data_IF_517577806280
#
_entry.id   IF_517577806280
#
_cell.length_a   1.000
_cell.length_b   1.000
_cell.length_c   1.000
_cell.angle_alpha   90.00
_cell.angle_beta   90.00
_cell.angle_gamma   90.00
#
_symmetry.space_group_name_H-M   'P 1'
#
loop_
_entity.id
_entity.type
_entity.pdbx_description
1 polymer ?
#
# COMPACT_ATOMS: atom_id res chain seq x y z
N UNK A 1 41.89 8.87 59.00
CA UNK A 1 41.89 8.91 57.29
C UNK A 1 41.11 9.44 56.63
N UNK A 2 41.92 10.57 55.86
CA UNK A 2 41.77 11.33 55.10
C UNK A 2 41.32 10.99 53.77
N UNK A 3 39.48 11.47 53.67
CA UNK A 3 39.51 11.15 52.44
C UNK A 3 39.85 12.34 51.33
N UNK A 4 40.48 12.16 50.69
CA UNK A 4 40.89 12.88 49.20
C UNK A 4 39.47 13.54 48.45
N UNK A 5 38.94 14.84 48.25
CA UNK A 5 38.32 15.25 47.44
C UNK A 5 38.16 14.90 46.02
N UNK A 6 37.10 14.12 45.55
CA UNK A 6 37.10 13.71 44.09
C UNK A 6 37.08 15.33 43.58
N UNK A 7 37.67 15.71 42.73
CA UNK A 7 37.60 16.93 41.61
C UNK A 7 36.67 17.19 41.13
N UNK A 8 35.43 17.55 41.45
CA UNK A 8 34.06 18.01 40.91
C UNK A 8 34.62 18.41 39.49
N UNK A 9 34.92 17.96 38.38
CA UNK A 9 35.30 18.66 37.08
C UNK A 9 34.16 19.09 36.75
N UNK A 10 33.85 20.29 36.60
CA UNK A 10 32.52 21.77 36.02
C UNK A 10 33.10 21.50 34.88
N UNK A 11 31.54 20.67 34.01
CA UNK A 11 31.48 21.37 32.72
C UNK A 11 31.74 22.92 31.42
N UNK A 12 32.82 23.16 30.77
CA UNK A 12 32.95 24.50 30.59
C UNK A 12 31.80 24.23 29.30
N UNK A 13 31.83 25.70 29.26
CA UNK A 13 30.92 26.14 28.23
C UNK A 13 31.18 25.74 27.25
N UNK A 14 32.88 26.19 26.95
CA UNK A 14 33.18 25.60 25.24
C UNK A 14 33.20 24.29 25.18
N UNK A 15 33.15 23.48 26.10
CA UNK A 15 32.66 21.64 26.29
C UNK A 15 31.55 21.77 25.82
N UNK A 16 30.34 22.42 26.20
CA UNK A 16 28.79 22.50 25.87
C UNK A 16 29.14 23.01 24.12
N UNK A 17 29.38 23.62 24.04
CA UNK A 17 29.37 24.86 22.62
C UNK A 17 30.17 23.53 21.35
N UNK A 18 31.21 22.92 21.98
CA UNK A 18 31.64 22.07 20.17
C UNK A 18 30.71 20.78 20.31
N UNK A 19 30.15 20.88 21.55
CA UNK A 19 29.23 19.28 21.17
C UNK A 19 28.03 19.71 20.58
N UNK A 20 27.04 20.69 20.83
CA UNK A 20 26.26 21.33 19.96
C UNK A 20 26.60 21.24 18.81
N UNK A 21 27.92 22.11 18.85
CA UNK A 21 28.35 22.43 17.22
C UNK A 21 28.69 21.24 16.05
N UNK A 22 29.42 19.75 16.74
CA UNK A 22 29.28 18.72 16.72
C UNK A 22 27.66 18.14 16.09
N UNK A 23 27.05 18.21 16.80
CA UNK A 23 25.44 17.75 16.77
C UNK A 23 24.93 18.54 15.79
N UNK A 24 25.00 19.80 15.55
CA UNK A 24 24.44 20.37 14.81
C UNK A 24 24.81 20.12 13.09
N UNK A 25 26.10 19.89 12.97
CA UNK A 25 26.59 19.49 11.87
C UNK A 25 26.23 18.26 11.55
N UNK A 26 26.31 16.99 12.37
CA UNK A 26 25.92 15.67 11.76
C UNK A 26 23.86 15.66 11.63
N UNK A 27 23.41 16.30 12.39
CA UNK A 27 22.07 16.62 11.61
C UNK A 27 22.18 17.38 10.20
N UNK A 28 22.63 18.55 10.15
CA UNK A 28 22.84 19.14 8.85
C UNK A 28 22.98 18.35 7.73
N UNK A 29 23.93 17.15 7.86
CA UNK A 29 24.09 16.18 6.59
C UNK A 29 23.19 15.33 6.59
N UNK A 30 22.74 14.73 7.62
CA UNK A 30 21.60 13.75 7.96
C UNK A 30 20.10 13.86 7.81
N UNK A 31 20.02 14.84 7.87
CA UNK A 31 18.45 15.05 8.09
C UNK A 31 18.18 15.05 6.26
N UNK A 32 18.26 15.55 5.20
CA UNK A 32 17.32 15.65 3.77
C UNK A 32 17.66 14.04 3.27
N UNK A 33 18.50 13.47 3.79
CA UNK A 33 18.61 11.93 3.19
C UNK A 33 17.41 11.18 3.86
N UNK A 34 17.43 11.39 4.97
CA UNK A 34 16.20 10.77 5.43
C UNK A 34 15.28 10.77 5.24
N UNK A 35 14.73 11.85 4.68
CA UNK A 35 13.21 11.42 4.43
C UNK A 35 13.11 10.57 2.99
N UNK A 36 13.92 10.47 2.28
CA UNK A 36 14.05 10.06 0.88
C UNK A 36 14.48 8.55 1.54
N UNK A 37 15.10 7.98 2.44
CA UNK A 37 14.70 6.61 2.83
C UNK A 37 13.60 6.20 3.57
N UNK A 38 12.90 7.02 4.08
CA UNK A 38 11.38 6.93 4.46
C UNK A 38 10.53 6.48 3.83
N UNK A 39 10.67 7.33 2.77
CA UNK A 39 9.88 7.04 1.43
C UNK A 39 10.20 5.47 0.78
N UNK A 40 11.52 5.44 0.18
CA UNK A 40 11.47 4.34 -0.11
C UNK A 40 11.06 2.72 0.48
N UNK A 41 11.63 2.88 2.14
CA UNK A 41 11.05 1.98 3.10
C UNK A 41 9.19 1.74 2.94
N UNK A 42 8.73 2.92 2.92
CA UNK A 42 7.39 2.89 2.67
C UNK A 42 7.09 2.50 1.10
N UNK A 43 7.56 2.68 -0.08
CA UNK A 43 7.38 1.80 -1.32
C UNK A 43 8.09 0.46 -1.23
N UNK A 44 9.04 0.11 -0.61
CA UNK A 44 9.20 -1.26 -0.47
C UNK A 44 8.25 -2.28 0.35
N UNK A 45 7.38 -1.42 1.38
CA UNK A 45 6.33 -2.00 2.07
C UNK A 45 5.06 -2.05 1.41
N UNK A 46 4.79 -0.81 0.31
CA UNK A 46 3.86 -1.34 -0.41
C UNK A 46 3.87 -2.25 -1.47
N UNK A 47 4.89 -2.32 -2.23
CA UNK A 47 5.66 -3.46 -2.64
C UNK A 47 4.80 -5.00 -2.34
N UNK A 48 5.88 -5.16 -1.16
CA UNK A 48 5.56 -6.22 -0.30
C UNK A 48 4.27 -6.48 -0.04
N UNK A 49 3.30 -5.77 0.38
CA UNK A 49 1.97 -5.62 0.82
C UNK A 49 1.02 -6.25 -0.61
N UNK A 50 1.41 -5.40 -1.67
CA UNK A 50 1.12 -5.68 -2.85
C UNK A 50 0.91 -7.15 -3.77
N UNK A 51 2.34 -8.08 -3.29
CA UNK A 51 2.71 -9.35 -3.18
C UNK A 51 2.09 -10.32 -2.82
N UNK A 52 1.67 -9.73 -1.41
CA UNK A 52 0.97 -10.85 -0.25
C UNK A 52 -0.38 -10.99 -1.11
N UNK A 53 -1.41 -9.50 -1.07
CA UNK A 53 -2.81 -9.27 -1.71
C UNK A 53 -2.72 -10.25 -2.86
N UNK A 54 -1.38 -10.28 -4.14
CA UNK A 54 -1.89 -10.92 -5.27
C UNK A 54 -1.76 -12.68 -4.97
N UNK A 55 -0.68 -12.30 -3.95
CA UNK A 55 -0.74 -14.43 -3.70
C UNK A 55 -2.16 -14.71 -2.74
N UNK A 56 -2.97 -13.82 -2.13
CA UNK A 56 -3.93 -14.19 -1.47
C UNK A 56 -5.10 -14.78 -2.15
N UNK A 57 -5.02 -14.29 -2.73
CA UNK A 57 -6.32 -14.05 -4.11
C UNK A 57 -6.10 -15.25 -4.95
N UNK A 58 -4.48 -15.45 -5.56
CA UNK A 58 -4.19 -16.76 -5.95
C UNK A 58 -4.52 -18.03 -5.41
N UNK A 59 -4.34 -17.79 -4.18
CA UNK A 59 -4.81 -18.73 -3.01
C UNK A 59 -5.97 -18.89 -2.77
N UNK A 60 -6.98 -17.98 -2.97
CA UNK A 60 -8.54 -18.45 -2.59
C UNK A 60 -9.02 -18.50 -4.08
N UNK A 61 -8.28 -18.56 -5.25
CA UNK A 61 -8.64 -19.21 -6.56
C UNK A 61 -8.03 -20.41 -6.38
N UNK A 62 -7.27 -20.56 -5.87
CA UNK A 62 -6.30 -22.58 -5.58
C UNK A 62 -7.68 -22.98 -5.07
N UNK A 63 -7.82 -22.84 -3.90
CA UNK A 63 -8.63 -23.71 -2.60
C UNK A 63 -10.19 -23.43 -3.18
N UNK A 64 -10.62 -22.58 -4.07
CA UNK A 64 -12.44 -22.32 -4.23
C UNK A 64 -12.52 -22.51 -5.92
N UNK A 65 -11.32 -22.67 -6.83
CA UNK A 65 -11.50 -22.50 -8.55
C UNK A 65 -12.40 -21.54 -9.40
N UNK A 66 -12.10 -19.97 -7.86
CA UNK A 66 -13.40 -19.00 -8.58
C UNK A 66 -12.68 -17.67 -7.75
N UNK A 67 -12.36 -16.23 -8.32
CA UNK A 67 -11.57 -15.60 -7.93
C UNK A 67 -12.97 -14.86 -6.41
N UNK A 68 -12.36 -14.12 -5.33
CA UNK A 68 -13.07 -13.95 -4.53
C UNK A 68 -13.84 -12.13 -4.85
N UNK A 69 -14.80 -12.46 -6.07
CA UNK A 69 -15.04 -11.56 -6.67
C UNK A 69 -16.88 -11.86 -6.16
N UNK A 70 -17.60 -10.66 -6.02
CA UNK A 70 -19.26 -10.62 -6.23
C UNK A 70 -19.64 -10.41 -7.07
N UNK A 71 -19.14 -9.48 -8.20
CA UNK A 71 -19.67 -9.29 -9.23
C UNK A 71 -18.25 -9.62 -10.08
N UNK A 72 -18.16 -9.73 -11.35
CA UNK A 72 -17.39 -9.80 -12.48
C UNK A 72 -16.93 -8.40 -12.88
N UNK A 73 -15.08 -8.60 -13.15
CA UNK A 73 -14.31 -7.86 -13.59
C UNK A 73 -14.54 -6.28 -13.04
N UNK A 74 -14.64 -5.89 -12.08
CA UNK A 74 -14.55 -4.27 -11.08
C UNK A 74 -13.33 -3.94 -10.75
N UNK A 75 -13.00 -3.01 -11.17
CA UNK A 75 -11.56 -2.42 -10.60
C UNK A 75 -12.11 -1.77 -9.07
N UNK A 76 -11.19 -2.61 -8.23
CA UNK A 76 -11.53 -2.39 -6.73
C UNK A 76 -10.84 -1.58 -6.31
N UNK A 77 -11.45 -0.05 -5.99
CA UNK A 77 -10.65 0.96 -6.11
C UNK A 77 -11.41 1.66 -5.11
N UNK A 78 -10.60 2.30 -4.01
CA UNK A 78 -11.38 3.71 -2.94
C UNK A 78 -12.14 4.56 -3.66
N UNK A 79 -13.93 3.88 -3.86
CA UNK A 79 -14.71 4.78 -3.89
C UNK A 79 -15.36 3.82 -3.46
N UNK A 80 -16.92 4.46 -3.35
CA UNK A 80 -17.76 3.85 -2.78
C UNK A 80 -18.71 2.43 -3.46
N UNK A 81 -17.87 2.11 -4.72
CA UNK A 81 -18.02 0.88 -5.31
C UNK A 81 -16.64 0.52 -6.02
N UNK A 82 -16.30 -0.76 -6.15
CA UNK A 82 -16.29 -1.71 -4.87
C UNK A 82 -15.10 -1.34 -3.83
N UNK A 83 -15.80 -0.93 -2.73
CA UNK A 83 -14.80 -0.71 -1.98
C UNK A 83 -13.74 -1.78 -1.19
N UNK A 84 -12.33 -1.47 -1.31
CA UNK A 84 -11.23 -2.73 -1.42
C UNK A 84 -11.96 -3.49 0.18
N UNK A 85 -12.73 -3.37 1.15
CA UNK A 85 -13.04 -3.88 2.20
C UNK A 85 -13.75 -5.16 2.16
N UNK A 86 -14.95 -5.45 0.85
CA UNK A 86 -15.17 -6.27 0.65
C UNK A 86 -14.49 -7.89 0.47
N UNK A 87 -13.27 -7.62 -0.44
CA UNK A 87 -11.93 -8.52 -0.44
C UNK A 87 -11.57 -8.77 0.37
N UNK A 88 -11.35 -7.89 1.54
CA UNK A 88 -10.40 -7.86 2.20
C UNK A 88 -11.46 -8.95 3.45
N UNK A 89 -12.57 -8.67 3.34
CA UNK A 89 -13.64 -9.15 4.42
C UNK A 89 -13.70 -10.71 4.13
N UNK A 90 -13.22 -11.15 2.57
CA UNK A 90 -13.58 -12.27 2.18
C UNK A 90 -11.88 -13.29 2.50
N UNK A 91 -11.03 -12.74 1.92
CA UNK A 91 -9.56 -12.75 2.21
C UNK A 91 -9.07 -13.45 3.44
N UNK A 92 -10.03 -12.76 4.23
CA UNK A 92 -9.47 -12.41 6.03
C UNK A 92 -10.67 -13.58 6.57
N UNK A 93 -11.66 -13.87 5.98
CA UNK A 93 -12.71 -14.69 6.95
C UNK A 93 -13.63 -13.91 7.75
N UNK A 94 -13.28 -12.75 7.68
CA UNK A 94 -14.58 -11.65 8.58
C UNK A 94 -16.05 -11.55 8.12
N UNK A 95 -16.79 -12.00 8.83
CA UNK A 95 -18.26 -12.41 8.44
C UNK A 95 -18.98 -10.40 8.23
N UNK A 96 -18.40 -10.15 7.43
CA UNK A 96 -19.09 -8.50 6.95
C UNK A 96 -18.95 -8.52 5.75
N UNK A 97 -19.62 -7.56 5.08
CA UNK A 97 -19.72 -6.88 3.68
C UNK A 97 -20.16 -8.20 2.99
N UNK A 98 -19.42 -8.79 1.92
CA UNK A 98 -19.24 -9.50 0.54
C UNK A 98 -19.24 -11.30 1.41
N UNK A 99 -18.57 -11.12 2.61
CA UNK A 99 -18.50 -12.12 3.32
C UNK A 99 -19.44 -12.58 4.57
N UNK A 100 -20.70 -11.84 4.89
CA UNK A 100 -21.40 -12.43 5.61
C UNK A 100 -22.34 -12.61 4.86
N UNK A 101 -23.27 -14.00 5.27
CA UNK A 101 -24.15 -14.83 4.87
C UNK A 101 -25.41 -14.03 5.31
N UNK A 102 -26.50 -13.54 3.99
CA UNK A 102 -27.51 -13.17 3.99
C UNK A 102 -28.30 -13.60 3.18
N UNK A 103 -29.51 -13.60 3.92
CA UNK A 103 -30.81 -13.88 2.89
C UNK A 103 -30.75 -15.46 2.51
N UNK A 104 -29.99 -16.37 2.81
CA UNK A 104 -29.44 -17.45 2.29
C UNK A 104 -28.56 -17.52 1.39
N UNK A 105 -27.96 -16.19 0.92
CA UNK A 105 -27.02 -16.45 0.11
C UNK A 105 -25.41 -16.91 0.97
N UNK A 106 -24.60 -17.78 0.31
CA UNK A 106 -23.63 -17.96 1.34
C UNK A 106 -22.64 -16.86 0.84
N UNK A 107 -21.75 -16.91 2.21
CA UNK A 107 -20.12 -16.52 2.77
C UNK A 107 -19.85 -16.35 1.35
N UNK A 108 -18.93 -15.31 0.24
CA UNK A 108 -17.35 -15.58 -0.53
C UNK A 108 -16.64 -16.63 -0.46
N UNK A 109 -16.33 -16.97 1.18
CA UNK A 109 -15.71 -17.95 1.87
C UNK A 109 -16.16 -18.63 2.82
N UNK A 110 -16.88 -19.37 2.09
CA UNK A 110 -17.84 -20.37 3.45
C UNK A 110 -17.29 -21.24 4.40
N UNK A 111 -15.78 -21.51 3.73
CA UNK A 111 -14.66 -22.83 4.19
C UNK A 111 -14.17 -22.02 5.89
N UNK A 112 -14.32 -20.48 5.71
CA UNK A 112 -13.74 -19.29 6.97
C UNK A 112 -12.29 -19.79 6.69
N UNK A 113 -11.18 -19.80 5.31
CA UNK A 113 -9.70 -19.97 5.33
C UNK A 113 -9.21 -18.30 5.31
N UNK A 114 -8.57 -18.02 6.25
CA UNK A 114 -7.70 -16.99 6.15
C UNK A 114 -6.09 -17.20 5.42
N UNK A 115 -6.68 -16.32 4.26
CA UNK A 115 -5.83 -16.39 3.13
C UNK A 115 -4.50 -14.89 2.89
N UNK A 116 -5.22 -14.24 4.20
CA UNK A 116 -3.97 -13.06 4.38
C UNK A 116 -4.45 -12.42 5.22
N UNK A 117 -3.26 -11.98 6.28
CA UNK A 117 -3.15 -11.20 7.87
C UNK A 117 -2.44 -9.70 7.36
N UNK A 118 -2.92 -8.64 7.33
CA UNK A 118 -2.35 -7.09 7.10
C UNK A 118 -2.30 -6.76 8.41
N UNK A 119 -1.18 -6.10 9.19
CA UNK A 119 -0.86 -5.18 9.85
C UNK A 119 -1.95 -4.45 10.57
N UNK A 120 -3.21 -4.00 11.26
CA UNK A 120 -3.98 -2.96 11.73
C UNK A 120 -3.42 -1.54 11.63
N UNK A 121 -3.75 -0.82 10.80
CA UNK A 121 -3.66 0.57 10.77
C UNK A 121 -3.82 1.33 12.04
N UNK A 122 -2.51 2.07 12.53
CA UNK A 122 -2.81 2.76 13.79
C UNK A 122 -3.90 4.13 13.60
N UNK A 123 -3.63 4.76 12.58
CA UNK A 123 -4.24 5.90 12.29
C UNK A 123 -5.73 5.87 11.46
N UNK A 124 -5.97 4.40 11.31
CA UNK A 124 -7.12 4.12 10.22
C UNK A 124 -7.26 4.70 9.05
N UNK A 125 -6.16 5.12 8.80
CA UNK A 125 -6.29 5.79 7.10
C UNK A 125 -4.81 5.63 6.54
N UNK A 126 -3.73 4.94 7.11
CA UNK A 126 -2.48 4.80 6.38
C UNK A 126 -2.11 3.64 7.17
N UNK A 127 -1.21 2.87 6.16
CA UNK A 127 -0.08 1.74 6.20
C UNK A 127 -0.79 0.57 7.31
N UNK A 128 -2.12 -0.52 6.52
CA UNK A 128 -2.39 -1.62 7.42
C UNK A 128 -4.27 -1.39 7.07
N UNK A 129 -4.75 -2.32 8.24
CA UNK A 129 -6.06 -2.93 7.73
C UNK A 129 -6.82 -1.70 8.98
N UNK A 130 -7.75 -1.44 7.95
CA UNK A 130 -9.20 0.00 9.48
C UNK A 130 -10.17 -0.88 9.64
N UNK A 131 -10.10 -1.71 10.99
CA UNK A 131 -10.90 -2.70 11.69
C UNK A 131 -12.28 -2.39 11.28
N UNK A 132 -12.82 -1.03 11.41
CA UNK A 132 -14.06 -0.76 11.69
C UNK A 132 -14.91 -0.35 10.11
N UNK A 133 -13.49 -0.01 8.91
CA UNK A 133 -14.43 -0.21 7.67
C UNK A 133 -13.92 -1.66 6.85
N UNK A 134 -12.56 -2.51 7.24
CA UNK A 134 -12.39 -3.39 6.41
C UNK A 134 -11.10 -2.68 5.59
N UNK A 135 -11.22 -1.39 4.76
CA UNK A 135 -10.52 -0.76 3.71
C UNK A 135 -8.61 -0.79 4.66
N UNK A 136 -7.80 -2.02 3.64
CA UNK A 136 -6.66 -1.48 3.73
C UNK A 136 -5.89 -0.55 2.83
N UNK A 137 -4.97 0.36 3.72
CA UNK A 137 -4.04 1.17 3.46
C UNK A 137 -2.96 0.91 3.24
N UNK A 138 -2.38 1.28 2.16
CA UNK A 138 -0.89 1.77 1.69
C UNK A 138 -0.18 2.47 2.70
N UNK A 139 0.87 2.27 3.01
CA UNK A 139 2.30 3.24 3.38
C UNK A 139 1.42 4.56 3.67
N UNK A 140 1.18 5.70 2.67
CA UNK A 140 1.15 6.66 2.40
C UNK A 140 -0.25 7.08 2.31
N UNK A 141 -1.42 6.26 2.73
CA UNK A 141 -2.53 6.66 3.50
C UNK A 141 -3.82 6.55 2.14
N UNK A 142 -3.11 5.95 1.05
CA UNK A 142 -4.43 5.56 0.23
C UNK A 142 -4.52 4.25 -0.09
N UNK A 143 -6.17 3.88 -0.20
CA UNK A 143 -6.38 2.58 -0.26
C UNK A 143 -6.00 1.60 -1.10
N UNK A 144 -5.22 0.43 -1.30
CA UNK A 144 -4.74 -0.41 -2.28
C UNK A 144 -6.05 -0.30 -3.37
N UNK A 145 -5.55 -0.61 -4.98
CA UNK A 145 -6.47 -1.06 -5.55
C UNK A 145 -6.16 -2.53 -6.38
N UNK A 146 -7.45 -2.89 -6.52
CA UNK A 146 -7.17 -4.33 -6.75
C UNK A 146 -8.09 -4.38 -8.08
N UNK A 147 -7.58 -5.11 -9.31
CA UNK A 147 -8.16 -5.89 -10.61
C UNK A 147 -8.14 -7.02 -10.11
N UNK A 148 -9.35 -7.88 -10.29
CA UNK A 148 -8.91 -9.31 -10.82
C UNK A 148 -9.96 -9.73 -12.03
N UNK A 149 -9.44 -10.51 -12.86
CA UNK A 149 -10.16 -11.14 -14.25
C UNK A 149 -11.04 -12.14 -13.51
N UNK A 150 -12.89 -11.60 -13.32
CA UNK A 150 -13.47 -12.12 -13.11
C UNK A 150 -13.97 -12.80 -14.52
N UNK A 151 -13.52 -12.34 -16.07
CA UNK A 151 -13.99 -12.92 -17.19
C UNK A 151 -13.66 -14.92 -17.14
N UNK A 152 -12.15 -14.85 -16.19
CA UNK A 152 -11.76 -15.46 -17.00
C UNK A 152 -10.77 -16.09 -17.92
N UNK A 153 -10.61 -14.71 -18.72
CA UNK A 153 -10.12 -14.76 -19.85
C UNK A 153 -8.53 -15.10 -20.11
N UNK A 154 -8.36 -14.54 -18.74
CA UNK A 154 -6.51 -14.47 -18.49
C UNK A 154 -5.96 -13.15 -18.99
N UNK A 155 -6.70 -11.86 -19.27
CA UNK A 155 -6.18 -10.68 -19.84
C UNK A 155 -7.34 -9.73 -18.49
N UNK A 156 -5.89 -8.68 -17.89
CA UNK A 156 -6.54 -7.49 -16.88
C UNK A 156 -5.91 -6.13 -18.13
N UNK A 157 -7.21 -5.14 -18.56
CA UNK A 157 -6.78 -4.10 -18.59
C UNK A 157 -5.61 -3.06 -17.94
N UNK A 158 -4.12 -2.98 -18.29
CA UNK A 158 -3.68 -2.03 -17.84
C UNK A 158 -4.24 -0.78 -17.03
N UNK A 159 -4.59 -0.38 -15.91
CA UNK A 159 -4.93 0.56 -15.54
C UNK A 159 -4.25 1.87 -15.32
N UNK A 160 -3.35 1.78 -16.49
CA UNK A 160 -1.89 2.79 -16.37
C UNK A 160 -1.86 3.18 -18.06
N UNK A 161 -2.42 3.33 -18.61
CA UNK A 161 -2.47 3.64 -20.62
C UNK A 161 -3.77 4.93 -21.05
N UNK A 162 -2.94 5.47 -21.95
CA UNK A 162 -3.64 6.08 -22.38
C UNK A 162 -4.59 6.01 -23.76
N UNK A 163 -4.86 4.76 -24.06
CA UNK A 163 -5.66 4.40 -25.27
C UNK A 163 -7.05 3.69 -24.66
N UNK A 164 -7.56 3.65 -25.12
CA UNK A 164 -9.41 3.58 -24.91
C UNK A 164 -9.66 2.32 -24.96
N UNK A 165 -8.66 1.51 -24.98
CA UNK A 165 -8.47 0.01 -24.62
C UNK A 165 -7.03 -0.46 -23.98
N UNK A 166 -6.42 -0.10 -22.83
CA UNK A 166 -5.51 -0.27 -22.02
C UNK A 166 -4.99 -1.49 -22.55
N UNK A 167 -3.30 -1.55 -22.75
CA UNK A 167 -2.49 -2.41 -22.63
C UNK A 167 -3.18 -3.78 -22.26
N UNK A 168 -2.90 -5.25 -22.88
CA UNK A 168 -3.48 -5.89 -21.72
C UNK A 168 -2.46 -6.49 -21.27
N UNK A 169 -2.66 -6.94 -20.32
CA UNK A 169 -1.63 -7.77 -19.28
C UNK A 169 -2.27 -9.13 -18.92
N UNK A 170 -1.42 -10.30 -19.34
CA UNK A 170 -1.74 -11.19 -18.94
C UNK A 170 -1.78 -12.33 -17.49
N UNK A 171 -2.29 -11.42 -17.00
CA UNK A 171 -2.09 -11.69 -15.33
C UNK A 171 -3.82 -11.54 -14.62
N UNK A 172 -3.86 -12.85 -13.67
CA UNK A 172 -5.31 -13.11 -13.05
C UNK A 172 -5.62 -11.95 -12.12
N UNK A 173 -4.57 -11.24 -11.64
CA UNK A 173 -4.68 -10.40 -10.51
C UNK A 173 -3.76 -9.16 -10.22
N UNK A 174 -3.79 -7.90 -10.50
CA UNK A 174 -3.24 -6.91 -10.20
C UNK A 174 -3.47 -6.20 -9.32
N UNK A 175 -2.45 -5.60 -8.30
CA UNK A 175 -2.94 -4.68 -7.27
C UNK A 175 -1.94 -3.33 -7.40
N UNK A 176 -2.13 -2.33 -7.14
CA UNK A 176 -1.24 -1.08 -7.35
C UNK A 176 -1.94 0.17 -6.16
N UNK A 177 -0.94 1.07 -5.54
CA UNK A 177 -0.63 2.31 -4.63
C UNK A 177 -0.22 3.29 -5.75
N UNK A 178 -1.22 4.39 -4.59
CA UNK A 178 -0.83 6.02 -6.03
C UNK A 178 0.58 6.52 -5.35
N UNK A 179 0.95 5.95 -4.07
CA UNK A 179 1.93 6.17 -3.54
C UNK A 179 1.70 7.34 -2.63
N UNK A 180 2.63 8.52 -3.09
CA UNK A 180 3.18 9.77 -1.91
C UNK A 180 2.24 10.57 -2.20
N UNK A 181 1.64 10.73 -3.85
CA UNK A 181 0.49 11.52 -4.88
C UNK A 181 -0.94 11.71 -4.19
N UNK A 182 -1.07 10.21 -4.14
CA UNK A 182 -2.67 9.87 -4.06
C UNK A 182 -3.43 10.41 -5.21
N UNK A 183 -2.66 10.24 -6.31
CA UNK A 183 -3.58 10.06 -7.79
C UNK A 183 -2.59 9.02 -8.56
N UNK A 184 -3.87 8.40 -9.67
CA UNK A 184 -2.87 7.97 -10.80
C UNK A 184 -1.79 8.60 -11.56
N UNK A 185 -0.47 8.30 -11.59
CA UNK A 185 0.22 9.24 -12.69
C UNK A 185 -0.07 10.87 -12.23
N UNK A 186 1.13 11.76 -12.70
CA UNK A 186 1.00 13.04 -12.30
C UNK A 186 1.25 14.32 -12.78
N UNK A 187 0.73 13.89 -14.27
CA UNK A 187 0.46 15.37 -15.26
C UNK A 187 -1.31 15.96 -15.12
N UNK A 188 -1.23 17.17 -15.39
CA UNK A 188 -2.55 18.14 -15.31
C UNK A 188 -3.67 17.25 -16.05
N UNK A 189 -4.89 17.24 -15.10
CA UNK A 189 -6.08 16.33 -15.73
C UNK A 189 -6.39 16.02 -16.44
N UNK A 190 -5.61 16.90 -17.99
CA UNK A 190 -6.07 16.91 -18.80
C UNK A 190 -5.14 15.98 -20.25
N UNK A 191 -4.15 15.99 -19.55
CA UNK A 191 -3.56 15.14 -20.76
C UNK A 191 -3.02 13.91 -19.99
N UNK A 192 -3.61 12.40 -20.64
CA UNK A 192 -2.89 11.27 -20.55
C UNK A 192 -2.21 10.77 -19.25
N UNK A 193 -2.41 9.55 -18.88
CA UNK A 193 -1.52 8.77 -17.80
C UNK A 193 -0.10 9.27 -18.23
N UNK A 194 0.74 9.79 -17.55
CA UNK A 194 1.62 10.60 -17.48
C UNK A 194 2.83 10.33 -15.92
N UNK A 195 4.09 10.54 -16.55
CA UNK A 195 5.06 10.32 -14.99
C UNK A 195 4.53 11.82 -14.21
N UNK A 196 5.04 11.76 -12.78
CA UNK A 196 5.05 13.07 -12.51
C UNK A 196 5.83 14.24 -12.95
N UNK A 197 6.26 13.70 -13.87
CA UNK A 197 7.29 14.53 -14.43
C UNK A 197 6.13 14.71 -16.12
N UNK A 198 5.27 14.69 -16.32
CA UNK A 198 4.20 14.90 -17.32
C UNK A 198 4.74 13.71 -18.93
N UNK A 199 5.73 13.03 -18.72
CA UNK A 199 5.94 12.11 -19.45
C UNK A 199 4.64 10.93 -20.15
N UNK A 200 4.14 10.79 -20.79
CA UNK A 200 3.09 9.57 -21.15
C UNK A 200 4.07 8.36 -21.15
N UNK A 201 3.12 7.15 -20.37
CA UNK A 201 3.90 5.83 -20.72
C UNK A 201 5.29 5.92 -20.02
N UNK A 202 6.00 6.92 -19.56
CA UNK A 202 7.02 7.14 -18.67
C UNK A 202 6.89 7.01 -17.02
N UNK A 203 7.08 5.85 -16.54
CA UNK A 203 6.73 5.97 -14.63
C UNK A 203 8.18 5.86 -14.27
N UNK A 204 9.26 5.79 -14.52
CA UNK A 204 10.83 6.42 -14.16
C UNK A 204 10.40 7.61 -13.26
N UNK A 205 10.91 7.26 -12.20
CA UNK A 205 10.57 8.48 -11.06
C UNK A 205 9.01 8.95 -10.13
N UNK A 206 8.16 7.68 -10.92
CA UNK A 206 6.79 7.73 -9.90
C UNK A 206 6.67 7.37 -8.73
N UNK A 207 5.60 8.14 -7.44
CA UNK A 207 5.69 7.70 -6.61
C UNK A 207 5.05 6.30 -6.38
N UNK A 208 3.55 5.67 -7.13
CA UNK A 208 3.00 4.90 -7.20
C UNK A 208 4.04 3.71 -7.63
N UNK A 209 3.46 2.30 -6.83
CA UNK A 209 3.67 1.11 -6.71
C UNK A 209 2.81 0.05 -7.37
N UNK A 210 3.34 -0.44 -8.37
CA UNK A 210 2.92 -1.54 -9.17
C UNK A 210 3.34 -2.64 -9.20
N UNK A 211 2.49 -3.59 -9.03
CA UNK A 211 2.57 -5.45 -8.87
C UNK A 211 3.04 -6.04 -9.68
N UNK A 212 2.92 -5.55 -10.82
CA UNK A 212 3.32 -6.17 -12.41
C UNK A 212 4.48 -5.70 -13.43
N UNK A 213 5.13 -4.76 -12.70
CA UNK A 213 6.69 -3.92 -13.01
C UNK A 213 7.58 -4.22 -12.98
#
# INVERSE_FOLDING_TARGET
MRRSPDGRHGFTLMELLIVIAMIAILIGIGYPTFISILEKARKTQAANEEQQIVAAVNGFYTDYGKYPLVTADTIIAGSTTPSNADLFYSLRAVALGANAPVNGIPAVNPRAIVFIQPPISKTGTKGGINTTTGIWYDPFGSPYNVMIDGSYDNQLTNPYTDAPSGTTLYLGVIVWSFGKNGRLGGGAPAAGFTSENGTANNFTNSSDVISWQ
#
